data_IF_000065941500
#
_entry.id   IF_000065941500
#
_cell.length_a   1.000
_cell.length_b   1.000
_cell.length_c   1.000
_cell.angle_alpha   90.00
_cell.angle_beta   90.00
_cell.angle_gamma   90.00
#
_symmetry.space_group_name_H-M   'P 1'
#
loop_
_entity.id
_entity.type
_entity.pdbx_description
1 polymer ?
#
# COMPACT_ATOMS: atom_id res chain seq x y z
N UNK A 1 -10.17 -12.06 10.48
CA UNK A 1 -8.98 -12.37 9.39
C UNK A 1 -8.52 -10.92 9.32
N UNK A 2 -7.66 -10.30 10.02
CA UNK A 2 -6.88 -8.48 8.89
C UNK A 2 -6.34 -9.03 7.93
N UNK A 3 -7.31 -8.94 6.78
CA UNK A 3 -6.65 -8.84 5.50
C UNK A 3 -5.74 -7.85 5.10
N UNK A 4 -4.33 -8.52 4.22
CA UNK A 4 -3.12 -7.86 4.69
C UNK A 4 -2.79 -6.79 5.00
N UNK A 5 -3.42 -6.09 6.23
CA UNK A 5 -3.86 -4.62 6.83
C UNK A 5 -3.59 -3.21 5.73
N UNK A 6 -4.31 -3.24 5.19
CA UNK A 6 -4.81 -2.31 4.16
C UNK A 6 -5.03 -1.17 4.69
N UNK A 7 -4.61 -0.24 4.40
CA UNK A 7 -4.28 1.37 4.99
C UNK A 7 -4.31 2.49 3.64
N UNK A 8 -4.99 3.50 3.64
CA UNK A 8 -5.16 4.41 2.96
C UNK A 8 -3.84 5.42 3.84
N UNK A 9 -2.87 5.82 3.43
CA UNK A 9 -1.39 6.83 3.77
C UNK A 9 -2.26 8.16 4.38
N UNK A 10 -1.47 8.87 5.00
CA UNK A 10 -2.27 10.18 5.16
C UNK A 10 -0.76 10.91 4.94
N UNK A 11 -1.13 12.43 5.62
CA UNK A 11 0.07 13.25 5.60
C UNK A 11 0.72 13.11 4.30
N UNK A 12 2.18 13.45 4.40
CA UNK A 12 3.26 13.54 3.47
C UNK A 12 3.20 12.27 2.41
N UNK A 13 2.55 11.11 2.62
CA UNK A 13 1.70 9.96 1.49
C UNK A 13 0.44 10.14 1.04
N UNK A 14 -0.41 11.32 1.55
CA UNK A 14 -2.04 11.33 1.58
C UNK A 14 -2.06 10.84 -0.40
N UNK A 15 -2.96 10.00 -0.53
CA UNK A 15 -3.13 9.41 -1.74
C UNK A 15 -2.11 8.24 -1.89
N UNK A 16 -1.46 7.55 -1.18
CA UNK A 16 -1.09 6.45 -1.26
C UNK A 16 -2.08 5.51 -0.51
N UNK A 17 -1.65 4.13 -0.88
CA UNK A 17 -2.59 3.15 -0.80
C UNK A 17 -1.33 2.20 0.57
N UNK A 18 -1.24 1.43 0.80
CA UNK A 18 -0.89 0.20 1.55
C UNK A 18 -1.45 -1.17 1.67
N UNK A 19 -0.63 -2.15 1.71
CA UNK A 19 -0.74 -3.37 1.94
C UNK A 19 0.32 -4.26 2.79
N UNK A 20 0.38 -5.18 3.47
CA UNK A 20 1.66 -5.85 4.25
C UNK A 20 1.68 -7.10 3.50
N UNK A 21 2.53 -7.47 3.25
CA UNK A 21 2.92 -8.64 2.48
C UNK A 21 3.45 -9.48 3.36
N UNK A 22 4.05 -9.29 4.09
CA UNK A 22 4.45 -10.30 5.64
C UNK A 22 4.78 -9.15 6.97
N UNK A 23 6.00 -9.84 7.73
CA UNK A 23 5.74 -9.41 8.77
C UNK A 23 7.44 -8.24 8.47
N UNK A 24 7.79 -7.95 7.26
CA UNK A 24 9.33 -7.26 7.03
C UNK A 24 8.76 -6.38 6.09
N UNK A 25 7.49 -6.82 4.82
CA UNK A 25 7.69 -5.71 3.64
C UNK A 25 6.17 -5.20 3.79
N UNK A 26 6.14 -4.28 3.20
CA UNK A 26 5.07 -3.28 2.78
C UNK A 26 4.75 -2.61 1.07
N UNK A 27 3.78 -3.34 0.26
CA UNK A 27 4.03 -2.42 -1.32
C UNK A 27 2.77 -1.20 -1.17
N UNK A 28 3.48 -0.27 -1.22
CA UNK A 28 2.31 1.47 -1.74
C UNK A 28 2.38 1.24 -2.89
N UNK A 29 0.83 2.09 -3.67
CA UNK A 29 0.06 2.12 -4.57
C UNK A 29 -0.65 2.63 -4.41
N UNK A 30 -0.83 3.09 -5.96
CA UNK A 30 -2.30 3.98 -6.13
C UNK A 30 -3.66 3.01 -6.67
N UNK A 31 -4.44 2.56 -6.42
CA UNK A 31 -5.94 2.00 -6.80
C UNK A 31 -6.97 3.04 -7.97
N UNK A 32 -7.06 3.01 -8.61
CA UNK A 32 -7.80 3.30 -9.65
C UNK A 32 -8.72 2.68 -10.30
N UNK A 33 -10.11 3.17 -9.63
CA UNK A 33 -11.62 2.35 -10.17
C UNK A 33 -11.88 3.05 -11.03
N UNK A 34 -12.50 2.34 -12.09
CA UNK A 34 -12.99 2.22 -13.22
C UNK A 34 -14.23 2.60 -13.54
N UNK A 35 -15.33 2.68 -13.84
CA UNK A 35 -16.82 3.36 -14.11
C UNK A 35 -17.46 2.29 -15.06
N UNK A 36 -16.24 2.69 -16.42
CA UNK A 36 -16.24 0.93 -17.88
C UNK A 36 -14.59 1.20 -17.77
N UNK A 37 -14.39 -0.46 -18.22
CA UNK A 37 -12.90 -1.05 -18.17
C UNK A 37 -12.30 -1.68 -17.04
N UNK A 38 -11.16 -2.12 -16.91
CA UNK A 38 -10.57 -2.76 -15.52
C UNK A 38 -10.13 -1.66 -14.45
N UNK A 39 -10.70 -2.05 -13.42
CA UNK A 39 -9.70 -1.31 -12.28
C UNK A 39 -7.88 -1.63 -12.04
N UNK A 40 -7.49 -0.64 -12.26
CA UNK A 40 -5.89 -0.57 -12.23
C UNK A 40 -5.30 -0.36 -10.82
N UNK A 41 -4.04 -1.11 -10.73
CA UNK A 41 -3.26 -0.89 -9.24
C UNK A 41 -2.37 -0.66 -9.67
N UNK A 42 -1.09 0.74 -9.64
CA UNK A 42 -0.51 1.17 -9.78
C UNK A 42 0.72 1.12 -8.80
N UNK A 43 2.06 0.27 -8.84
CA UNK A 43 2.65 -0.26 -7.59
C UNK A 43 3.66 0.76 -7.44
N UNK A 44 3.86 1.44 -6.53
CA UNK A 44 4.48 2.96 -6.43
C UNK A 44 5.98 2.65 -5.79
N UNK A 45 6.25 1.41 -5.14
CA UNK A 45 6.92 0.86 -4.11
C UNK A 45 6.73 -0.21 -3.33
N UNK A 46 8.02 -0.81 -3.25
CA UNK A 46 7.83 -2.08 -1.65
C UNK A 46 8.65 -1.07 -0.90
N UNK A 47 8.25 -1.39 0.61
CA UNK A 47 9.52 -0.90 1.55
C UNK A 47 9.72 -1.93 2.24
N UNK A 48 10.49 -2.19 2.93
CA UNK A 48 10.88 -2.90 4.16
C UNK A 48 10.48 -2.01 5.57
N UNK A 49 9.73 -2.70 6.23
CA UNK A 49 8.93 -2.36 7.66
C UNK A 49 10.31 -2.37 8.78
N UNK A 50 11.61 -2.43 8.26
CA UNK A 50 12.36 -3.13 9.11
C UNK A 50 12.59 -1.63 10.15
N UNK A 51 12.46 -1.99 12.17
CA UNK A 51 12.03 -0.93 12.63
C UNK A 51 14.07 -0.35 12.75
N UNK A 52 13.57 0.71 11.91
CA UNK A 52 15.13 1.32 12.48
C UNK A 52 15.18 1.80 13.34
N UNK A 53 14.56 1.59 14.52
CA UNK A 53 15.02 1.52 16.03
C UNK A 53 15.74 0.59 16.75
N UNK A 54 17.40 0.68 16.86
CA UNK A 54 17.86 -0.06 17.44
C UNK A 54 18.31 0.58 18.39
#
# INVERSE_FOLDING_TARGET
MKSLNYEKLIGDKKGLESVRVNNKYRIVFISSLASKGPDTLTICSIVELSNHYK
#
